data_IF_726576999258
#
_entry.id   IF_726576999258
#
_cell.length_a   1.000
_cell.length_b   1.000
_cell.length_c   1.000
_cell.angle_alpha   90.00
_cell.angle_beta   90.00
_cell.angle_gamma   90.00
#
_symmetry.space_group_name_H-M   'P 1'
#
loop_
_entity.id
_entity.type
_entity.pdbx_description
1 polymer ?
#
# COMPACT_ATOMS: atom_id res chain seq x y z
N UNK A 1 12.69 -17.34 1.96
CA UNK A 1 13.81 -16.17 0.72
C UNK A 1 13.75 -16.29 -1.10
N UNK A 2 12.76 -16.99 -1.63
CA UNK A 2 12.46 -16.95 -2.80
C UNK A 2 11.64 -15.55 -3.06
N UNK A 3 10.62 -15.07 -1.89
CA UNK A 3 10.04 -14.10 -2.37
C UNK A 3 10.69 -12.23 -1.76
N UNK A 4 11.57 -12.96 -0.88
CA UNK A 4 12.44 -11.24 -0.81
C UNK A 4 13.18 -11.19 -1.93
N UNK A 5 13.59 -12.29 -2.65
CA UNK A 5 14.70 -12.19 -3.86
C UNK A 5 13.69 -11.76 -5.21
N UNK A 6 12.45 -11.97 -5.25
CA UNK A 6 11.33 -11.69 -5.88
C UNK A 6 11.22 -10.31 -6.14
N UNK A 7 11.17 -9.94 -5.17
CA UNK A 7 11.00 -8.56 -4.83
C UNK A 7 12.05 -7.53 -4.83
N UNK A 8 13.16 -7.80 -4.37
CA UNK A 8 14.50 -7.37 -5.07
C UNK A 8 14.49 -7.16 -6.40
N UNK A 9 14.07 -8.25 -7.80
CA UNK A 9 14.13 -8.15 -8.87
C UNK A 9 12.98 -6.88 -9.18
N UNK A 10 11.97 -6.97 -8.76
CA UNK A 10 10.84 -6.21 -9.25
C UNK A 10 11.29 -4.98 -9.25
N UNK A 11 11.76 -4.64 -8.07
CA UNK A 11 12.39 -3.17 -7.67
C UNK A 11 13.54 -2.74 -8.71
N UNK A 12 14.30 -3.76 -8.92
CA UNK A 12 15.44 -3.71 -9.89
C UNK A 12 15.27 -2.98 -11.35
N UNK A 13 14.51 -3.86 -11.64
CA UNK A 13 13.39 -3.34 -13.35
C UNK A 13 12.87 -2.50 -12.92
N UNK A 14 12.03 -2.23 -12.06
CA UNK A 14 11.23 -0.95 -11.98
C UNK A 14 12.03 0.56 -12.36
N UNK A 15 13.02 0.05 -11.38
CA UNK A 15 14.17 1.67 -11.48
C UNK A 15 14.36 1.91 -12.38
N UNK A 16 14.79 0.77 -13.67
CA UNK A 16 15.70 0.73 -14.58
C UNK A 16 15.08 1.48 -16.18
N UNK A 17 13.49 1.46 -15.90
CA UNK A 17 13.09 1.83 -16.75
C UNK A 17 12.69 3.27 -16.57
N UNK A 18 12.73 4.16 -15.69
CA UNK A 18 12.25 5.58 -15.40
C UNK A 18 13.45 6.68 -16.14
N UNK A 19 12.89 7.22 -16.96
CA UNK A 19 13.55 8.05 -17.55
C UNK A 19 13.49 9.47 -16.62
N UNK A 20 14.34 9.64 -16.22
CA UNK A 20 14.43 10.07 -14.77
C UNK A 20 14.66 11.93 -15.33
N UNK A 21 15.03 11.67 -16.65
CA UNK A 21 15.07 13.36 -17.15
C UNK A 21 13.54 13.89 -17.72
N UNK A 22 12.65 12.86 -17.86
CA UNK A 22 11.51 13.37 -18.93
C UNK A 22 10.88 13.79 -17.17
N UNK A 23 11.32 13.30 -15.98
CA UNK A 23 10.71 13.36 -14.65
C UNK A 23 11.02 14.80 -13.79
N UNK A 24 12.27 15.15 -13.84
CA UNK A 24 13.21 16.67 -13.44
C UNK A 24 11.98 17.29 -13.84
N UNK A 25 11.38 17.63 -14.82
CA UNK A 25 10.57 18.81 -15.40
C UNK A 25 9.20 18.96 -14.52
N UNK A 26 8.82 17.69 -13.97
CA UNK A 26 8.04 17.29 -13.14
C UNK A 26 7.92 17.29 -11.77
N UNK A 27 9.55 16.99 -11.17
CA UNK A 27 9.84 16.56 -9.91
C UNK A 27 9.05 17.17 -8.80
N UNK A 28 9.46 18.93 -8.81
CA UNK A 28 8.27 19.54 -7.91
C UNK A 28 6.87 19.06 -7.70
N UNK A 29 6.40 18.98 -8.85
CA UNK A 29 4.83 18.80 -8.52
C UNK A 29 4.54 17.13 -8.16
N UNK A 30 5.55 16.33 -8.32
CA UNK A 30 5.20 14.93 -7.84
C UNK A 30 6.04 14.82 -6.01
N UNK A 31 7.04 15.65 -5.79
CA UNK A 31 7.56 15.97 -4.23
C UNK A 31 6.20 16.21 -3.68
N UNK A 32 5.53 17.55 -3.92
CA UNK A 32 4.28 17.71 -3.28
C UNK A 32 3.24 16.96 -3.08
N UNK A 33 3.05 16.07 -4.35
CA UNK A 33 2.08 15.26 -4.13
C UNK A 33 2.28 13.94 -3.46
N UNK A 34 3.60 13.32 -3.26
CA UNK A 34 4.27 12.49 -2.44
C UNK A 34 3.71 12.77 -1.06
N UNK A 35 4.87 14.20 -0.92
CA UNK A 35 4.66 14.78 0.74
C UNK A 35 2.97 14.55 1.23
N UNK A 36 2.51 15.32 0.09
CA UNK A 36 0.64 15.22 0.42
C UNK A 36 0.01 13.77 0.93
N UNK A 37 0.32 13.09 0.31
CA UNK A 37 -0.06 12.00 0.54
C UNK A 37 0.33 10.83 1.15
N UNK A 38 1.76 11.50 1.62
CA UNK A 38 2.31 10.56 2.98
C UNK A 38 1.93 11.24 4.16
N UNK A 39 1.67 12.55 4.36
CA UNK A 39 1.04 12.87 5.49
C UNK A 39 -0.23 12.60 5.46
N UNK A 40 -1.16 12.69 4.73
CA UNK A 40 -2.53 12.28 4.40
C UNK A 40 -2.63 10.68 4.98
N UNK A 41 -1.76 9.68 4.55
CA UNK A 41 -1.45 8.79 5.22
C UNK A 41 -1.29 8.27 6.50
N UNK A 42 -0.17 9.27 6.60
CA UNK A 42 -0.06 8.61 7.90
C UNK A 42 -1.14 9.39 9.46
N UNK A 43 -1.78 10.38 8.62
CA UNK A 43 -2.57 10.93 9.75
C UNK A 43 -3.67 9.89 9.33
N UNK A 44 -4.49 9.35 8.51
CA UNK A 44 -5.16 8.10 8.57
C UNK A 44 -4.91 6.90 9.22
N UNK A 45 -3.57 6.45 9.16
CA UNK A 45 -3.39 5.08 10.03
C UNK A 45 -3.16 5.69 11.40
N UNK A 46 -2.37 6.56 11.52
CA UNK A 46 -2.66 7.34 13.12
C UNK A 46 -3.97 7.40 13.76
N UNK A 47 -4.65 8.16 13.15
CA UNK A 47 -6.54 8.58 13.68
C UNK A 47 -7.74 7.95 13.40
N UNK A 48 -7.40 7.32 12.75
CA UNK A 48 -8.12 5.91 11.61
C UNK A 48 -7.81 4.25 12.44
N UNK A 49 -7.13 4.36 11.68
CA UNK A 49 -6.97 2.92 11.73
C UNK A 49 -6.16 1.92 12.66
N UNK A 50 -5.71 2.59 13.42
CA UNK A 50 -5.06 2.10 15.05
C UNK A 50 -6.10 2.30 16.09
N UNK A 51 -6.53 3.35 15.96
CA UNK A 51 -7.90 3.63 16.71
C UNK A 51 -9.10 2.83 16.86
N UNK A 52 -9.63 2.50 15.33
CA UNK A 52 -10.60 1.53 15.17
C UNK A 52 -10.01 0.09 15.42
N UNK A 53 -9.02 -0.31 15.01
CA UNK A 53 -8.48 -1.69 15.71
C UNK A 53 -8.35 -2.08 17.56
N UNK A 54 -8.61 -1.14 18.17
CA UNK A 54 -8.55 -1.08 19.30
C UNK A 54 -7.40 -1.02 19.81
N UNK A 55 -6.62 -0.04 19.47
CA UNK A 55 -5.19 0.28 19.71
C UNK A 55 -4.09 -0.53 20.67
N UNK A 56 -4.30 -2.24 20.49
CA UNK A 56 -3.38 -3.16 20.60
C UNK A 56 -1.95 -3.12 19.74
N UNK A 57 -1.18 -4.48 19.95
CA UNK A 57 -0.19 -4.85 18.97
C UNK A 57 -0.75 -4.74 17.62
N UNK A 58 -1.63 -5.60 17.39
CA UNK A 58 -2.09 -6.09 16.32
C UNK A 58 -2.66 -5.13 15.37
N UNK A 59 -3.32 -4.16 16.32
CA UNK A 59 -3.86 -2.31 15.27
C UNK A 59 -2.27 -1.70 14.90
N UNK A 60 -1.60 -2.22 15.43
CA UNK A 60 -0.10 -0.91 15.23
C UNK A 60 0.63 -1.63 14.01
N UNK A 61 0.58 -3.57 13.64
CA UNK A 61 0.45 -3.89 12.82
C UNK A 61 0.66 -4.09 11.69
N UNK A 62 -1.23 -3.76 12.28
CA UNK A 62 -2.33 -3.56 10.72
C UNK A 62 -2.37 -2.06 10.05
N UNK A 63 -2.05 -1.35 11.03
CA UNK A 63 -2.26 0.34 10.42
C UNK A 63 -0.40 0.11 9.52
N UNK A 64 0.52 -0.50 10.08
CA UNK A 64 1.94 -0.57 9.11
C UNK A 64 1.87 -0.67 8.18
N UNK A 65 0.78 -2.20 7.71
CA UNK A 65 0.31 -3.12 6.94
C UNK A 65 -0.73 -1.83 5.89
N UNK A 66 -1.93 -1.27 6.56
CA UNK A 66 -2.30 -0.17 5.82
C UNK A 66 -1.40 0.60 4.91
N UNK A 67 -0.81 1.74 5.61
CA UNK A 67 0.35 1.81 5.34
C UNK A 67 1.29 1.73 4.31
N UNK A 68 2.17 0.77 4.09
CA UNK A 68 2.55 -0.06 2.92
C UNK A 68 1.58 -0.30 1.87
N UNK A 69 0.43 -0.39 1.99
CA UNK A 69 -1.01 -1.12 0.82
C UNK A 69 -0.95 0.19 0.46
N UNK A 70 -1.32 1.24 0.80
CA UNK A 70 -1.89 2.31 1.08
C UNK A 70 -0.92 3.61 -0.43
N UNK A 71 0.22 3.53 0.27
CA UNK A 71 1.28 4.28 -0.66
C UNK A 71 2.02 4.01 -1.74
N UNK A 72 1.73 1.87 -1.48
CA UNK A 72 2.15 1.13 -2.80
C UNK A 72 1.31 -0.24 -2.88
N UNK A 73 1.26 -1.30 -2.68
CA UNK A 73 0.40 -2.51 -3.56
C UNK A 73 1.07 -3.61 -1.93
N UNK A 74 -0.03 -4.97 -2.08
CA UNK A 74 0.30 -6.06 -1.03
C UNK A 74 1.76 -6.07 -0.85
N UNK A 75 2.28 -6.14 -1.79
CA UNK A 75 3.55 -7.03 -1.40
C UNK A 75 4.47 -5.99 -0.33
N UNK A 76 4.37 -4.43 -0.77
CA UNK A 76 5.14 -3.47 0.76
C UNK A 76 4.20 -3.31 2.21
N UNK A 77 2.82 -3.91 1.39
CA UNK A 77 2.05 -3.90 2.84
C UNK A 77 2.76 -5.24 3.83
N UNK A 78 3.47 -6.11 3.03
CA UNK A 78 3.77 -7.30 3.88
C UNK A 78 5.06 -6.69 4.44
N UNK A 79 5.73 -6.18 3.40
CA UNK A 79 7.59 -5.75 3.89
C UNK A 79 7.51 -4.83 5.20
N UNK A 80 6.33 -3.86 5.55
CA UNK A 80 6.12 -3.42 6.60
C UNK A 80 5.57 -4.01 7.94
N UNK A 81 4.67 -5.13 7.51
CA UNK A 81 4.38 -5.29 8.89
C UNK A 81 5.70 -6.22 9.26
N UNK A 82 6.82 -7.04 8.03
CA UNK A 82 7.16 -7.97 8.64
C UNK A 82 8.81 -7.51 9.12
N UNK A 83 9.05 -5.98 8.63
CA UNK A 83 9.89 -5.31 9.40
C UNK A 83 9.51 -4.60 10.73
N UNK A 84 7.67 -4.60 11.38
CA UNK A 84 7.36 -4.77 12.83
C UNK A 84 7.60 -6.23 13.40
N UNK A 85 6.96 -7.45 13.19
CA UNK A 85 6.99 -8.56 14.08
C UNK A 85 8.27 -9.28 13.81
N UNK A 86 9.53 -8.89 12.70
CA UNK A 86 10.79 -9.42 12.85
C UNK A 86 11.37 -8.86 14.67
N UNK A 87 10.92 -8.02 14.79
CA UNK A 87 11.52 -6.88 16.15
C UNK A 87 10.80 -7.40 17.17
N UNK A 88 9.40 -7.33 17.02
CA UNK A 88 8.42 -7.27 18.40
C UNK A 88 7.88 -8.29 18.20
N UNK A 89 7.70 -9.63 17.74
CA UNK A 89 6.88 -10.80 17.54
C UNK A 89 5.65 -10.69 16.58
N UNK A 90 5.73 -11.75 16.12
CA UNK A 90 4.65 -12.38 14.99
C UNK A 90 3.21 -11.44 15.27
N UNK A 91 2.16 -11.54 14.28
CA UNK A 91 0.78 -10.84 14.40
C UNK A 91 0.20 -11.40 13.17
N UNK A 92 -0.80 -12.66 13.71
CA UNK A 92 -1.07 -13.57 12.64
C UNK A 92 -2.53 -12.78 12.17
N UNK A 93 -3.10 -12.01 12.58
CA UNK A 93 -4.06 -11.59 12.41
C UNK A 93 -3.83 -10.53 11.16
N UNK A 94 -2.90 -9.50 11.27
CA UNK A 94 -2.84 -8.40 10.29
C UNK A 94 -1.90 -9.35 9.20
N UNK A 95 -1.39 -10.38 9.31
CA UNK A 95 -1.15 -11.44 8.25
C UNK A 95 -2.08 -11.78 7.58
N UNK A 96 -2.84 -12.28 7.82
CA UNK A 96 -4.34 -12.77 7.25
C UNK A 96 -5.50 -11.85 6.38
N UNK A 97 -5.31 -10.84 7.30
CA UNK A 97 -6.54 -9.95 6.82
C UNK A 97 -6.22 -8.84 6.07
N UNK A 98 -4.58 -8.43 6.06
CA UNK A 98 -3.97 -7.28 4.97
C UNK A 98 -3.87 -7.69 3.68
N UNK A 99 -3.39 -9.26 3.14
CA UNK A 99 -3.82 -9.73 2.08
C UNK A 99 -4.69 -9.82 1.06
N UNK A 100 -5.76 -10.82 2.38
CA UNK A 100 -7.42 -10.96 1.74
C UNK A 100 -7.99 -9.36 1.59
N UNK A 101 -7.78 -8.38 1.94
CA UNK A 101 -8.52 -7.22 1.95
C UNK A 101 -7.81 -6.43 0.60
N UNK A 102 -6.59 -6.19 0.75
CA UNK A 102 -5.74 -5.18 0.03
C UNK A 102 -5.58 -6.09 -1.61
N UNK A 103 -5.28 -7.66 -1.90
CA UNK A 103 -5.14 -8.45 -2.82
C UNK A 103 -6.53 -8.70 -3.60
N UNK A 104 -7.00 -9.52 -2.84
CA UNK A 104 -8.23 -9.96 -3.11
C UNK A 104 -9.49 -9.52 -3.16
N UNK A 105 -10.27 -8.63 -2.05
CA UNK A 105 -11.22 -8.42 -1.99
C UNK A 105 -11.14 -6.81 -2.98
N UNK A 106 -10.10 -6.31 -3.76
CA UNK A 106 -10.01 -4.49 -3.97
C UNK A 106 -9.79 -5.43 -5.84
N UNK A 107 -9.32 -6.00 -5.72
CA UNK A 107 -9.54 -6.80 -7.44
C UNK A 107 -10.86 -6.76 -7.63
N UNK A 108 -11.70 -7.83 -6.83
CA UNK A 108 -13.27 -7.92 -7.16
C UNK A 108 -14.11 -5.98 -7.28
N UNK A 109 -13.87 -5.51 -6.36
CA UNK A 109 -14.42 -4.03 -5.77
C UNK A 109 -13.90 -3.55 -7.03
N UNK A 110 -12.73 -3.46 -7.23
CA UNK A 110 -11.88 -2.51 -8.52
C UNK A 110 -12.54 -2.87 -10.30
N UNK A 111 -12.59 -4.47 -10.70
CA UNK A 111 -13.26 -4.67 -11.20
C UNK A 111 -15.00 -4.66 -11.82
N UNK A 112 -15.94 -4.47 -10.11
CA UNK A 112 -17.11 -3.67 -10.18
C UNK A 112 -17.06 -2.12 -10.42
N UNK A 113 -16.28 -1.65 -9.65
CA UNK A 113 -16.52 0.07 -9.69
C UNK A 113 -16.17 0.50 -11.54
N UNK A 114 -15.05 -0.39 -11.68
CA UNK A 114 -14.41 0.40 -13.51
C UNK A 114 -16.18 -0.51 -14.10
N UNK A 115 -16.11 -1.38 -13.78
CA UNK A 115 -17.41 -1.87 -15.11
C UNK A 115 -18.43 -0.92 -14.94
N UNK A 116 -18.97 -0.32 -13.39
CA UNK A 116 -20.09 0.67 -13.47
C UNK A 116 -20.07 1.93 -14.20
N UNK A 117 -18.71 2.43 -13.71
CA UNK A 117 -18.14 3.74 -13.86
C UNK A 117 -18.56 3.77 -15.90
N UNK A 118 -18.20 2.28 -16.61
CA UNK A 118 -17.82 2.59 -17.92
C UNK A 118 -19.53 2.67 -18.48
N UNK A 119 -20.24 2.33 -17.42
CA UNK A 119 -21.80 1.95 -18.08
C UNK A 119 -22.06 3.79 -17.65
N UNK A 120 -22.06 4.19 -17.20
CA UNK A 120 -22.37 5.68 -17.08
C UNK A 120 -22.72 6.17 -18.54
N UNK A 121 -23.76 7.02 -18.72
CA UNK A 121 -24.25 7.27 -19.86
C UNK A 121 -23.33 8.31 -20.70
N UNK A 122 -22.50 8.91 -19.79
CA UNK A 122 -21.19 10.13 -20.19
C UNK A 122 -20.14 9.19 -21.10
N UNK A 123 -20.38 7.44 -21.23
CA UNK A 123 -19.08 7.00 -22.00
C UNK A 123 -20.11 5.51 -22.91
N UNK A 124 -21.29 5.91 -23.31
CA UNK A 124 -22.19 5.18 -23.81
C UNK A 124 -22.53 5.83 -24.97
#
# INVERSE_FOLDING_TARGET
MLGNVSLSLFLAMALMSLKLWELASLALPMIIILAVQALAMALYAVFVTYRMMGKNYDAAVLAAGHCGFGLGATPTAIANMQAITDRFGPSHMAFLVVPMVGAFFIDIVNALVIKLYLLLPIFG
#
